data_IF_765014054515
#
_entry.id   IF_765014054515
#
_cell.length_a   1.000
_cell.length_b   1.000
_cell.length_c   1.000
_cell.angle_alpha   90.00
_cell.angle_beta   90.00
_cell.angle_gamma   90.00
#
_symmetry.space_group_name_H-M   'P 1'
#
loop_
_entity.id
_entity.type
_entity.pdbx_description
1 polymer ?
#
# COMPACT_ATOMS: atom_id res chain seq x y z
N UNK A 1 29.44 -4.02 -10.14
CA UNK A 1 28.90 -4.63 -9.76
C UNK A 1 27.32 -4.44 -9.31
N UNK A 2 26.16 -4.94 -10.40
CA UNK A 2 24.67 -4.66 -10.09
C UNK A 2 23.88 -4.46 -8.46
N UNK A 3 23.58 -3.53 -8.46
CA UNK A 3 22.83 -3.37 -6.68
C UNK A 3 22.26 -4.73 -6.64
N UNK A 4 21.57 -5.31 -7.65
CA UNK A 4 20.86 -6.65 -7.10
C UNK A 4 21.79 -7.82 -6.79
N UNK A 5 22.90 -7.85 -7.40
CA UNK A 5 24.07 -8.77 -7.22
C UNK A 5 24.07 -8.48 -5.87
N UNK A 6 25.14 -7.43 -5.20
CA UNK A 6 24.81 -7.24 -3.60
C UNK A 6 24.20 -7.25 -3.00
N UNK A 7 22.61 -7.40 -3.16
CA UNK A 7 21.38 -7.91 -2.06
C UNK A 7 21.46 -9.15 -2.42
N UNK A 8 21.53 -10.04 -2.99
CA UNK A 8 21.47 -11.41 -3.19
C UNK A 8 22.60 -11.83 -2.21
N UNK A 9 24.20 -11.29 -2.66
CA UNK A 9 25.17 -11.38 -1.80
C UNK A 9 25.06 -11.29 -0.08
N UNK A 10 24.79 -9.97 0.02
CA UNK A 10 24.15 -9.84 1.23
C UNK A 10 22.85 -10.39 1.67
N UNK A 11 22.33 -10.85 1.12
CA UNK A 11 20.86 -11.86 1.22
C UNK A 11 20.95 -13.26 1.92
N UNK A 12 22.13 -13.43 1.23
CA UNK A 12 22.42 -15.04 1.44
C UNK A 12 23.59 -14.83 2.62
N UNK A 13 23.58 -14.02 3.74
CA UNK A 13 24.16 -14.66 5.00
C UNK A 13 23.01 -14.22 6.34
N UNK A 14 21.94 -13.53 5.27
CA UNK A 14 20.67 -13.12 6.46
C UNK A 14 19.36 -13.85 5.73
N UNK A 15 19.34 -15.21 5.12
CA UNK A 15 18.04 -15.73 4.72
C UNK A 15 16.71 -15.60 5.58
N UNK A 16 16.36 -14.81 6.32
CA UNK A 16 15.22 -14.67 7.41
C UNK A 16 14.60 -13.69 6.68
N UNK A 17 15.35 -12.25 5.65
CA UNK A 17 14.70 -11.16 5.28
C UNK A 17 13.61 -11.89 4.31
N UNK A 18 14.09 -12.47 3.20
CA UNK A 18 13.49 -13.07 2.07
C UNK A 18 12.74 -14.06 2.08
N UNK A 19 12.68 -15.08 3.49
CA UNK A 19 11.77 -15.71 4.15
C UNK A 19 10.01 -15.14 4.51
N UNK A 20 10.87 -14.28 5.32
CA UNK A 20 9.75 -12.92 5.60
C UNK A 20 9.27 -12.72 4.59
N UNK A 21 9.68 -11.88 3.24
CA UNK A 21 8.54 -11.07 2.52
C UNK A 21 8.12 -12.71 1.60
N UNK A 22 8.75 -13.64 1.57
CA UNK A 22 8.40 -14.98 1.32
C UNK A 22 6.68 -15.80 1.79
N UNK A 23 7.23 -15.65 2.82
CA UNK A 23 5.73 -15.82 3.70
C UNK A 23 4.58 -14.94 4.15
N UNK A 24 5.12 -13.72 4.38
CA UNK A 24 4.08 -12.22 4.30
C UNK A 24 3.40 -12.24 2.64
N UNK A 25 4.06 -12.36 1.85
CA UNK A 25 3.22 -12.59 0.34
C UNK A 25 2.47 -12.93 0.16
N UNK A 26 2.99 -14.50 0.92
CA UNK A 26 1.90 -15.72 0.10
C UNK A 26 0.58 -15.94 1.23
N UNK A 27 0.43 -15.54 2.46
CA UNK A 27 -0.66 -15.10 3.29
C UNK A 27 -1.27 -14.10 2.66
N UNK A 28 -0.89 -12.91 2.37
CA UNK A 28 -1.69 -11.82 1.68
C UNK A 28 -2.10 -11.85 0.45
N UNK A 29 -1.52 -13.23 -0.41
CA UNK A 29 -2.09 -13.43 -1.89
C UNK A 29 -3.06 -14.55 -1.25
N UNK A 30 -2.90 -15.20 -0.65
CA UNK A 30 -4.09 -16.58 0.54
C UNK A 30 -5.28 -15.23 0.49
N UNK A 31 -5.40 -14.60 1.41
CA UNK A 31 -6.29 -13.47 1.99
C UNK A 31 -6.98 -12.97 1.10
N UNK A 32 -6.30 -12.17 0.01
CA UNK A 32 -6.95 -11.83 -1.12
C UNK A 32 -7.96 -12.45 -1.97
N UNK A 33 -7.46 -13.70 -1.88
CA UNK A 33 -8.41 -14.75 -2.91
C UNK A 33 -9.35 -15.43 -1.92
N UNK A 34 -9.57 -15.27 -0.88
CA UNK A 34 -10.28 -16.03 -0.13
C UNK A 34 -11.43 -14.94 0.47
N UNK A 35 -11.35 -13.05 -0.01
CA UNK A 35 -11.55 -12.08 0.90
C UNK A 35 -13.73 -12.30 -0.54
N UNK A 36 -14.17 -12.28 0.18
CA UNK A 36 -15.87 -11.76 -0.54
C UNK A 36 -15.77 -10.33 -1.26
N UNK A 37 -14.66 -9.59 -0.90
CA UNK A 37 -15.15 -8.14 -1.51
C UNK A 37 -14.54 -8.28 -2.88
N UNK A 38 -13.34 -9.36 -3.02
CA UNK A 38 -12.25 -9.39 -4.28
C UNK A 38 -13.36 -10.45 -4.98
N UNK A 39 -14.21 -11.94 -4.63
CA UNK A 39 -15.39 -12.04 -5.40
C UNK A 39 -16.20 -11.57 -6.43
N UNK A 40 -16.52 -10.26 -4.85
CA UNK A 40 -17.94 -9.10 -5.63
C UNK A 40 -17.51 -8.10 -6.33
N UNK A 41 -16.10 -7.87 -6.15
CA UNK A 41 -15.71 -6.76 -7.03
C UNK A 41 -14.84 -6.59 -7.87
N UNK A 42 -14.37 -7.76 -7.58
CA UNK A 42 -12.92 -8.23 -8.63
C UNK A 42 -13.39 -8.80 -9.96
N UNK A 43 -14.55 -9.10 -10.66
CA UNK A 43 -15.05 -9.52 -11.35
C UNK A 43 -15.36 -8.50 -12.79
N UNK A 44 -14.44 -8.43 -13.54
CA UNK A 44 -14.63 -6.92 -14.52
C UNK A 44 -15.76 -6.93 -15.28
N UNK A 45 -16.85 -8.27 -14.85
CA UNK A 45 -18.55 -7.97 -15.14
C UNK A 45 -19.26 -6.81 -14.34
N UNK A 46 -18.72 -6.16 -12.59
CA UNK A 46 -18.93 -5.13 -12.41
C UNK A 46 -18.99 -3.55 -12.87
N UNK A 47 -17.18 -3.96 -13.81
CA UNK A 47 -16.59 -2.73 -14.28
C UNK A 47 -17.56 -2.33 -15.72
N UNK A 48 -18.11 -3.32 -15.91
CA UNK A 48 -18.84 -2.97 -17.48
C UNK A 48 -20.32 -3.42 -17.43
N UNK A 49 -21.25 -3.53 -16.52
CA UNK A 49 -22.45 -3.38 -16.11
C UNK A 49 -22.93 -2.23 -15.54
N UNK A 50 -24.07 -1.50 -15.76
CA UNK A 50 -24.96 -0.55 -15.52
C UNK A 50 -24.85 -0.38 -14.08
N UNK A 51 -24.42 -1.52 -13.00
CA UNK A 51 -24.64 -1.35 -11.44
C UNK A 51 -23.31 -0.45 -10.47
N UNK A 52 -22.73 -0.14 -11.36
CA UNK A 52 -21.79 1.05 -10.92
C UNK A 52 -22.17 2.41 -10.26
N UNK A 53 -22.99 2.70 -10.81
CA UNK A 53 -24.04 4.02 -10.42
C UNK A 53 -25.16 3.68 -9.20
N UNK A 54 -25.01 2.37 -9.22
CA UNK A 54 -26.23 1.77 -8.33
C UNK A 54 -25.47 1.71 -7.00
N UNK A 55 -24.38 1.06 -7.72
CA UNK A 55 -23.60 0.22 -6.03
C UNK A 55 -22.63 2.00 -5.84
N UNK A 56 -22.24 2.74 -6.46
CA UNK A 56 -21.72 3.94 -5.52
C UNK A 56 -23.00 5.31 -4.86
N UNK A 57 -24.31 4.75 -5.05
CA UNK A 57 -25.17 4.99 -4.79
C UNK A 57 -26.02 4.73 -3.61
N UNK A 58 -25.74 2.92 -3.39
CA UNK A 58 -26.18 2.43 -2.57
C UNK A 58 -24.93 3.07 -1.78
N UNK A 59 -23.77 3.01 -1.93
CA UNK A 59 -22.69 3.08 -0.74
C UNK A 59 -23.05 4.76 -0.21
N UNK A 60 -23.26 6.18 -1.41
CA UNK A 60 -23.68 6.70 -0.31
C UNK A 60 -24.67 6.76 0.70
N UNK A 61 -25.87 6.17 -0.04
CA UNK A 61 -26.71 6.20 0.53
C UNK A 61 -26.41 5.58 2.13
N UNK A 62 -25.42 4.16 2.31
CA UNK A 62 -25.12 3.55 3.22
C UNK A 62 -24.39 4.69 4.10
N UNK A 63 -23.33 5.60 3.82
CA UNK A 63 -22.82 6.56 4.52
C UNK A 63 -23.63 8.04 4.78
N UNK A 64 -24.57 8.05 4.03
CA UNK A 64 -25.64 8.95 4.43
C UNK A 64 -26.42 8.45 5.84
N UNK A 65 -27.02 7.72 5.88
CA UNK A 65 -27.37 6.52 6.87
C UNK A 65 -26.74 6.43 7.93
N UNK A 66 -25.31 6.40 7.72
CA UNK A 66 -23.96 6.25 8.59
C UNK A 66 -24.33 7.09 9.43
N UNK A 67 -23.93 8.46 8.98
CA UNK A 67 -23.77 9.83 9.46
C UNK A 67 -25.27 10.09 10.33
N UNK A 68 -26.32 9.76 10.10
CA UNK A 68 -27.79 10.57 10.57
C UNK A 68 -28.11 9.40 11.35
N UNK A 69 -27.81 8.46 11.85
CA UNK A 69 -27.26 7.70 13.15
C UNK A 69 -26.35 7.67 14.33
N UNK A 70 -25.76 9.13 14.69
CA UNK A 70 -24.26 9.77 15.40
C UNK A 70 -24.04 8.76 16.60
N UNK A 71 -25.39 7.95 17.30
CA UNK A 71 -24.93 7.72 18.40
C UNK A 71 -24.64 5.81 17.92
N UNK A 72 -24.87 5.68 16.87
CA UNK A 72 -24.58 4.15 16.58
C UNK A 72 -23.34 4.36 15.49
N UNK A 73 -23.18 5.58 14.48
CA UNK A 73 -22.12 5.79 14.25
C UNK A 73 -20.91 5.77 15.13
N UNK A 74 -20.31 7.11 15.86
CA UNK A 74 -19.96 6.69 16.70
C UNK A 74 -19.31 5.40 17.62
N UNK A 75 -20.15 4.38 17.91
CA UNK A 75 -19.95 3.24 18.38
C UNK A 75 -19.15 2.52 17.16
N UNK A 76 -19.74 2.24 16.31
CA UNK A 76 -18.84 1.90 14.97
C UNK A 76 -17.57 2.35 14.88
N UNK A 77 -17.44 3.26 14.99
CA UNK A 77 -15.87 4.01 14.75
C UNK A 77 -14.99 3.67 15.73
N UNK A 78 -15.38 3.50 17.25
CA UNK A 78 -14.55 3.16 18.75
C UNK A 78 -14.20 2.15 18.33
N UNK A 79 -15.36 0.80 17.29
CA UNK A 79 -14.96 -0.50 17.54
C UNK A 79 -14.04 -0.40 16.53
N UNK A 80 -13.67 0.44 15.38
CA UNK A 80 -13.61 0.07 14.45
C UNK A 80 -11.94 0.17 14.89
N UNK A 81 -11.71 1.11 15.46
CA UNK A 81 -10.51 1.77 15.60
C UNK A 81 -9.93 0.82 16.85
N UNK A 82 -10.38 0.31 18.11
CA UNK A 82 -9.81 -0.76 18.71
C UNK A 82 -9.56 -1.87 17.79
N UNK A 83 -10.32 -2.08 16.91
CA UNK A 83 -9.98 -3.65 15.75
C UNK A 83 -8.47 -3.27 14.76
N UNK A 84 -8.47 -1.65 14.63
CA UNK A 84 -7.16 -1.43 13.92
C UNK A 84 -6.02 -1.42 14.67
N UNK A 85 -5.95 -0.89 15.98
CA UNK A 85 -5.40 -1.18 16.97
C UNK A 85 -4.70 -2.67 17.48
N UNK A 86 -5.61 -3.00 17.80
CA UNK A 86 -5.26 -4.49 17.88
C UNK A 86 -4.48 -5.93 16.94
N UNK A 87 -5.10 -5.08 15.59
CA UNK A 87 -4.57 -5.86 14.46
C UNK A 87 -3.02 -5.24 14.12
N UNK A 88 -2.90 -4.19 14.52
CA UNK A 88 -1.98 -3.36 14.42
C UNK A 88 -0.73 -3.52 15.54
N UNK A 89 -1.01 -4.14 16.73
CA UNK A 89 -0.17 -5.02 17.42
C UNK A 89 0.34 -6.31 16.98
N UNK A 90 -0.87 -6.79 16.84
CA UNK A 90 0.04 -8.50 16.16
C UNK A 90 0.69 -8.25 15.28
N UNK A 91 0.33 -7.38 13.87
CA UNK A 91 1.21 -7.54 12.85
C UNK A 91 2.66 -6.25 13.07
N UNK A 92 3.02 -5.80 13.88
CA UNK A 92 3.90 -5.09 14.48
C UNK A 92 5.02 -5.47 15.13
N UNK A 93 4.14 -6.68 15.78
CA UNK A 93 5.50 -7.73 16.80
C UNK A 93 6.42 -8.26 15.76
N UNK A 94 5.90 -9.06 14.32
CA UNK A 94 6.64 -9.72 13.79
C UNK A 94 7.46 -8.70 12.61
N UNK A 95 6.62 -7.57 12.30
CA UNK A 95 7.35 -6.45 11.01
C UNK A 95 8.36 -5.43 11.78
N UNK A 96 8.44 -5.33 12.96
CA UNK A 96 9.00 -4.80 13.67
C UNK A 96 10.85 -5.08 13.99
N UNK A 97 10.48 -6.66 14.21
CA UNK A 97 11.93 -7.26 14.36
C UNK A 97 12.48 -7.41 12.83
N UNK A 98 12.05 -7.44 11.17
CA UNK A 98 11.95 -7.29 10.14
C UNK A 98 13.14 -5.98 9.91
N UNK A 99 11.94 -5.10 10.46
CA UNK A 99 12.23 -3.67 9.92
C UNK A 99 14.02 -3.36 10.44
N UNK A 100 13.37 -3.88 11.89
CA UNK A 100 14.93 -3.32 12.19
C UNK A 100 16.62 -4.20 11.72
N UNK A 101 16.27 -5.49 11.72
CA UNK A 101 16.96 -6.86 10.89
C UNK A 101 17.39 -5.98 9.45
N UNK A 102 16.20 -6.01 8.16
CA UNK A 102 16.81 -5.15 7.31
C UNK A 102 17.17 -4.48 7.07
N UNK A 103 17.37 -3.08 8.00
CA UNK A 103 17.97 -1.94 7.92
C UNK A 103 19.23 -2.12 8.44
N UNK A 104 19.39 -2.81 9.11
CA UNK A 104 21.30 -2.77 9.85
C UNK A 104 22.00 -4.22 9.06
N UNK A 105 20.91 -4.79 8.26
CA UNK A 105 21.29 -5.49 6.89
C UNK A 105 21.89 -4.28 5.83
N UNK A 106 21.39 -3.30 5.77
CA UNK A 106 21.53 -2.66 4.33
C UNK A 106 22.15 -1.64 4.40
N UNK A 107 22.43 -0.95 5.69
CA UNK A 107 23.52 0.12 6.30
C UNK A 107 24.86 -0.84 7.08
N UNK A 108 24.93 -2.25 6.92
CA UNK A 108 26.35 -2.90 7.06
C UNK A 108 26.87 -2.29 8.58
N UNK A 109 25.91 -2.08 9.60
CA UNK A 109 25.70 -1.63 10.98
C UNK A 109 25.53 -2.98 11.73
N UNK A 110 26.93 -3.24 12.60
CA UNK A 110 27.19 -4.28 13.58
C UNK A 110 25.98 -4.47 14.34
N UNK A 111 25.70 -5.69 14.83
CA UNK A 111 24.61 -6.18 15.88
C UNK A 111 25.57 -6.49 17.19
N UNK A 112 25.17 -5.26 18.56
CA UNK A 112 25.39 -5.34 19.70
C UNK A 112 23.62 -5.66 20.64
N UNK A 113 24.10 -7.33 21.05
CA UNK A 113 23.49 -8.57 21.08
C UNK A 113 23.25 -7.82 22.24
N UNK A 114 22.66 -6.67 23.00
CA UNK A 114 21.74 -5.94 24.32
C UNK A 114 21.07 -5.07 23.93
N UNK A 115 21.82 -4.45 23.05
CA UNK A 115 20.81 -2.94 22.62
C UNK A 115 19.72 -3.42 21.64
N UNK A 116 20.28 -4.44 21.04
CA UNK A 116 18.97 -4.79 20.14
C UNK A 116 17.20 -5.10 20.76
N UNK A 117 17.15 -5.79 21.96
CA UNK A 117 16.00 -6.12 22.36
C UNK A 117 15.40 -4.45 22.91
N UNK A 118 16.14 -3.72 23.76
CA UNK A 118 15.71 -2.62 24.00
C UNK A 118 14.98 -1.63 22.57
N UNK A 119 15.88 -1.64 21.63
CA UNK A 119 15.55 -0.98 20.38
C UNK A 119 14.50 -1.74 19.70
N UNK A 120 14.54 -2.82 19.90
CA UNK A 120 13.31 -3.64 18.85
C UNK A 120 12.04 -3.10 19.62
N UNK A 121 11.79 -3.09 20.99
CA UNK A 121 10.68 -2.76 21.94
C UNK A 121 10.08 -1.37 21.95
N UNK A 122 11.36 -0.44 21.63
CA UNK A 122 11.06 0.93 20.93
C UNK A 122 10.61 0.77 19.48
N UNK A 123 10.90 0.44 18.69
CA UNK A 123 10.81 -0.01 17.47
C UNK A 123 9.37 -1.10 17.31
N UNK A 124 8.85 -1.50 17.90
CA UNK A 124 7.45 -1.83 18.19
C UNK A 124 6.72 -1.41 18.50
N UNK A 125 6.64 0.00 18.97
CA UNK A 125 5.32 0.74 19.42
C UNK A 125 5.20 1.63 17.71
N UNK A 126 6.38 2.27 17.47
CA UNK A 126 6.16 2.84 16.40
C UNK A 126 5.60 2.19 15.21
N UNK A 127 5.58 0.66 15.40
CA UNK A 127 5.00 -0.10 14.35
C UNK A 127 3.90 0.15 14.17
N UNK A 128 3.13 -0.49 15.36
CA UNK A 128 2.22 -0.12 16.21
C UNK A 128 1.58 1.35 15.49
N UNK A 129 1.78 2.01 15.72
CA UNK A 129 1.12 3.69 14.89
C UNK A 129 1.58 3.51 13.89
N UNK A 130 2.27 2.88 12.89
CA UNK A 130 2.62 2.75 11.33
C UNK A 130 1.06 2.19 10.94
N UNK A 131 1.02 0.62 11.02
CA UNK A 131 -0.11 0.20 10.98
C UNK A 131 -1.46 0.58 11.19
N UNK A 132 -1.51 0.77 12.33
CA UNK A 132 -2.75 1.91 12.97
C UNK A 132 -2.87 3.47 11.83
N UNK A 133 -1.98 3.97 11.79
CA UNK A 133 -1.79 5.17 10.69
C UNK A 133 -2.66 4.87 9.12
N UNK A 134 -2.15 3.48 8.63
CA UNK A 134 -2.10 2.85 7.34
C UNK A 134 -3.92 2.24 7.51
N UNK A 135 -4.05 1.64 8.44
CA UNK A 135 -5.58 0.94 8.83
C UNK A 135 -6.24 2.19 8.81
N UNK A 136 -6.31 3.28 9.70
CA UNK A 136 -7.01 4.79 9.37
C UNK A 136 -7.34 5.26 8.51
N UNK A 137 -6.01 5.00 7.59
CA UNK A 137 -5.88 6.20 6.19
C UNK A 137 -6.40 5.59 5.09
N UNK A 138 -5.59 4.07 4.86
CA UNK A 138 -6.07 3.58 3.62
C UNK A 138 -7.71 3.54 3.23
N UNK A 139 -8.46 3.45 3.95
CA UNK A 139 -10.17 3.43 3.93
C UNK A 139 -10.79 4.73 3.16
N UNK A 140 -10.18 5.87 3.65
CA UNK A 140 -9.90 7.39 3.53
C UNK A 140 -10.05 7.24 2.58
N UNK A 141 -8.58 7.38 2.01
CA UNK A 141 -8.11 7.43 0.89
C UNK A 141 -8.68 6.85 -0.54
N UNK A 142 -8.96 5.06 0.36
CA UNK A 142 -9.97 4.60 -0.89
C UNK A 142 -11.35 4.91 -1.34
N UNK A 143 -11.99 5.65 -0.22
CA UNK A 143 -13.16 6.29 -0.43
C UNK A 143 -13.36 7.53 -1.01
N UNK A 144 -11.81 8.05 -0.96
CA UNK A 144 -11.83 9.44 -2.00
C UNK A 144 -11.54 9.10 -3.30
N UNK A 145 -11.06 7.92 -3.92
CA UNK A 145 -10.43 7.25 -4.89
C UNK A 145 -11.72 6.90 -5.57
N UNK A 146 -12.49 6.29 -4.94
CA UNK A 146 -14.28 5.76 -5.14
C UNK A 146 -15.05 6.75 -5.64
N UNK A 147 -15.12 8.04 -4.65
CA UNK A 147 -16.21 9.09 -5.11
C UNK A 147 -15.34 9.85 -6.36
N UNK A 148 -13.91 9.85 -6.75
CA UNK A 148 -13.34 10.32 -7.79
C UNK A 148 -13.66 9.97 -9.29
N UNK A 149 -14.09 8.70 -8.89
CA UNK A 149 -14.92 7.49 -10.45
C UNK A 149 -16.07 7.98 -10.71
N UNK A 150 -16.78 8.62 -9.53
CA UNK A 150 -18.31 8.95 -10.13
C UNK A 150 -17.83 10.33 -10.68
N UNK A 151 -17.16 11.23 -10.62
CA UNK A 151 -17.29 12.40 -11.62
C UNK A 151 -16.39 12.15 -12.83
N UNK A 152 -15.94 11.03 -13.47
CA UNK A 152 -15.04 10.62 -14.31
C UNK A 152 -16.59 10.09 -15.24
N UNK A 153 -17.44 9.16 -14.53
CA UNK A 153 -18.61 8.87 -15.50
C UNK A 153 -19.35 9.77 -15.73
N UNK A 154 -19.92 10.50 -14.56
CA UNK A 154 -20.52 11.74 -14.81
C UNK A 154 -19.97 12.91 -16.30
N UNK A 155 -18.84 12.66 -16.28
CA UNK A 155 -18.25 13.11 -17.37
C UNK A 155 -18.31 12.13 -18.63
N UNK A 156 -18.53 11.38 -18.57
CA UNK A 156 -18.69 10.15 -19.31
C UNK A 156 -19.86 9.93 -20.58
N UNK A 157 -21.09 10.39 -19.01
CA UNK A 157 -22.17 10.33 -19.69
C UNK A 157 -23.03 11.48 -20.36
N UNK A 158 -22.03 12.78 -19.81
CA UNK A 158 -23.07 13.83 -20.63
C UNK A 158 -22.32 14.22 -21.99
N UNK A 159 -20.73 13.66 -21.94
CA UNK A 159 -20.22 13.62 -23.27
C UNK A 159 -20.97 12.49 -24.17
N UNK A 160 -21.10 11.39 -24.27
CA UNK A 160 -22.43 10.83 -24.98
C UNK A 160 -23.49 11.36 -24.76
N UNK A 161 -23.78 12.00 -24.11
CA UNK A 161 -25.57 13.16 -24.26
C UNK A 161 -25.80 14.31 -25.43
N UNK A 162 -24.38 14.09 -25.72
CA UNK A 162 -24.36 15.49 -27.08
C UNK A 162 -24.55 16.79 -25.82
N UNK A 163 -24.80 17.17 -24.98
CA UNK A 163 -25.28 18.27 -24.33
C UNK A 163 -23.94 19.00 -24.20
N UNK A 164 -23.30 19.74 -25.72
CA UNK A 164 -22.17 20.45 -25.85
C UNK A 164 -21.33 21.45 -24.72
N UNK A 165 -22.34 21.99 -23.90
CA UNK A 165 -21.64 23.53 -23.44
C UNK A 165 -20.88 23.44 -22.09
N UNK A 166 -21.30 21.95 -21.72
CA UNK A 166 -20.05 21.94 -20.42
C UNK A 166 -19.12 20.69 -20.26
N UNK A 167 -18.96 20.15 -21.47
CA UNK A 167 -18.02 19.03 -22.18
C UNK A 167 -16.86 19.35 -21.65
N UNK A 168 -16.11 20.28 -21.99
CA UNK A 168 -15.20 20.70 -21.52
C UNK A 168 -14.66 20.70 -20.28
N UNK A 169 -15.49 21.57 -19.67
CA UNK A 169 -14.90 21.65 -18.14
C UNK A 169 -15.36 20.22 -17.55
N UNK A 170 -15.93 19.61 -17.99
CA UNK A 170 -16.60 18.33 -17.57
C UNK A 170 -15.29 17.44 -17.50
N UNK A 171 -14.65 17.42 -18.93
CA UNK A 171 -13.45 16.68 -19.03
C UNK A 171 -12.45 17.08 -18.19
N UNK A 172 -12.18 18.41 -18.12
CA UNK A 172 -10.91 19.30 -17.16
C UNK A 172 -11.16 18.55 -15.94
N UNK A 173 -12.53 18.76 -15.27
CA UNK A 173 -12.74 18.01 -13.80
C UNK A 173 -11.77 16.33 -13.92
N UNK A 174 -12.32 15.99 -14.53
CA UNK A 174 -12.20 14.41 -14.52
C UNK A 174 -10.52 14.55 -14.70
N UNK A 175 -9.94 15.29 -15.42
CA UNK A 175 -8.63 14.75 -15.70
C UNK A 175 -7.88 15.20 -14.08
N UNK A 176 -8.39 16.14 -14.14
CA UNK A 176 -7.57 16.67 -12.69
C UNK A 176 -7.79 15.63 -11.36
N UNK A 177 -8.76 15.39 -11.42
CA UNK A 177 -9.47 14.48 -10.35
C UNK A 177 -8.92 13.18 -10.39
N UNK A 178 -8.28 12.51 -11.80
CA UNK A 178 -7.83 11.38 -12.23
C UNK A 178 -5.74 11.60 -11.37
N UNK A 179 -5.55 12.56 -12.14
CA UNK A 179 -4.42 13.07 -11.60
C UNK A 179 -3.99 13.43 -9.75
N UNK A 180 -4.49 14.13 -9.59
CA UNK A 180 -4.70 14.34 -7.89
C UNK A 180 -4.92 13.19 -7.10
N UNK A 181 -5.98 12.57 -7.78
CA UNK A 181 -6.03 11.10 -7.57
C UNK A 181 -4.85 9.89 -7.25
N UNK A 182 -4.61 9.79 -8.73
CA UNK A 182 -2.82 8.97 -8.65
C UNK A 182 -2.25 9.68 -8.01
N UNK A 183 -1.40 11.32 -7.87
CA UNK A 183 -0.60 11.60 -7.38
C UNK A 183 -0.60 11.64 -6.08
N UNK A 184 -1.85 11.85 -5.48
CA UNK A 184 -2.51 11.32 -3.76
C UNK A 184 -1.86 9.88 -2.98
N UNK A 185 -2.34 9.07 -4.33
CA UNK A 185 -1.89 7.66 -4.43
C UNK A 185 -0.33 7.26 -4.22
N UNK A 186 0.15 7.88 -5.06
CA UNK A 186 2.10 7.42 -4.96
C UNK A 186 2.39 8.05 -3.87
N UNK A 187 1.71 9.39 -3.53
CA UNK A 187 2.85 9.50 -2.50
C UNK A 187 2.65 9.37 -1.27
N UNK A 188 1.07 9.13 -0.94
CA UNK A 188 0.91 7.46 -0.01
C UNK A 188 1.53 6.43 0.34
N UNK A 189 1.75 5.71 -0.80
CA UNK A 189 2.30 4.38 -1.20
C UNK A 189 4.36 5.02 -0.96
N UNK A 190 4.69 5.76 -1.41
CA UNK A 190 6.19 6.37 -1.19
C UNK A 190 6.34 6.67 0.17
N UNK A 191 5.61 7.64 0.86
CA UNK A 191 5.45 7.87 2.43
C UNK A 191 5.61 6.39 3.53
N UNK A 192 4.51 5.95 3.24
CA UNK A 192 4.29 4.84 4.00
C UNK A 192 5.55 3.75 4.22
N UNK A 193 6.07 3.48 2.74
CA UNK A 193 7.38 2.73 2.51
C UNK A 193 8.40 3.12 2.83
N UNK A 194 9.02 4.82 2.87
CA UNK A 194 9.97 5.14 3.47
C UNK A 194 10.23 5.45 5.43
N UNK A 195 8.53 5.21 5.74
CA UNK A 195 8.70 5.52 7.43
C UNK A 195 8.84 4.03 7.67
N UNK A 196 9.02 3.10 6.93
CA UNK A 196 9.74 1.83 7.87
C UNK A 196 10.78 1.76 7.88
N UNK A 197 12.29 2.43 6.97
CA UNK A 197 13.28 2.35 7.57
C UNK A 197 13.58 3.41 8.45
N UNK A 198 12.93 4.34 8.29
CA UNK A 198 12.93 5.55 9.27
C UNK A 198 12.08 5.13 10.70
N UNK A 199 12.14 4.74 11.10
CA UNK A 199 11.45 3.88 12.08
C UNK A 199 12.82 3.34 12.66
N UNK A 200 12.99 2.59 12.06
CA UNK A 200 14.54 1.41 12.52
C UNK A 200 15.40 2.57 12.57
N UNK A 201 15.96 3.57 12.04
CA UNK A 201 16.91 4.06 11.92
C UNK A 201 17.05 5.24 12.78
N UNK A 202 15.99 5.67 13.11
CA UNK A 202 15.75 7.31 14.27
C UNK A 202 14.74 6.80 15.46
N UNK A 203 16.02 7.19 16.71
CA UNK A 203 15.13 7.02 18.13
C UNK A 203 13.95 7.46 18.13
N UNK A 204 13.70 9.08 17.74
CA UNK A 204 12.77 9.81 18.09
C UNK A 204 11.97 10.50 16.41
N UNK A 205 10.91 11.19 16.53
CA UNK A 205 10.81 11.77 15.07
C UNK A 205 10.77 10.97 13.59
N UNK A 206 10.95 9.92 13.40
CA UNK A 206 11.23 9.00 12.43
C UNK A 206 10.10 9.54 11.38
N UNK A 207 8.94 9.33 11.56
CA UNK A 207 7.51 9.94 10.63
C UNK A 207 7.70 11.51 10.39
N UNK A 208 8.44 11.94 10.84
CA UNK A 208 8.85 13.49 10.24
C UNK A 208 10.08 13.30 9.84
N UNK A 209 10.80 12.53 9.92
CA UNK A 209 11.69 12.57 8.97
C UNK A 209 11.48 11.58 7.76
N UNK A 210 10.84 10.92 7.96
CA UNK A 210 10.14 10.01 6.22
C UNK A 210 9.60 11.18 5.41
N UNK A 211 8.70 12.10 6.23
CA UNK A 211 7.81 12.96 5.12
C UNK A 211 9.04 14.14 4.71
N UNK A 212 10.20 14.55 5.48
CA UNK A 212 10.97 15.29 5.00
C UNK A 212 11.74 14.56 3.74
N UNK A 213 12.32 13.47 3.97
CA UNK A 213 12.93 12.72 2.90
C UNK A 213 12.58 12.62 1.93
N UNK A 214 10.89 12.26 2.06
CA UNK A 214 9.92 12.34 0.94
C UNK A 214 9.51 13.18 0.19
N UNK A 215 9.55 14.20 0.72
CA UNK A 215 9.34 15.84 0.11
C UNK A 215 10.25 16.56 -0.53
N UNK A 216 11.90 16.11 0.05
CA UNK A 216 12.48 16.81 -0.47
C UNK A 216 13.21 15.77 -1.63
N UNK A 217 13.16 14.93 -2.12
CA UNK A 217 13.53 13.25 -2.68
C UNK A 217 12.39 13.07 -3.86
N UNK A 218 11.30 13.90 -3.85
CA UNK A 218 9.91 13.02 -4.05
C UNK A 218 9.65 13.26 -5.73
N UNK A 219 10.40 13.68 -6.20
CA UNK A 219 11.02 13.40 -7.83
C UNK A 219 11.88 12.26 -8.42
N UNK A 220 12.93 12.14 -7.16
CA UNK A 220 13.68 10.86 -7.65
C UNK A 220 12.90 9.61 -7.02
N UNK A 221 12.27 9.83 -6.27
CA UNK A 221 11.44 8.48 -5.69
C UNK A 221 10.12 7.69 -6.75
N UNK A 222 9.19 9.14 -6.79
CA UNK A 222 8.43 8.99 -7.69
C UNK A 222 8.27 8.15 -8.84
N UNK A 223 8.75 8.42 -10.03
CA UNK A 223 8.84 7.15 -11.42
C UNK A 223 9.23 5.77 -10.63
N UNK A 224 10.28 5.01 -9.76
CA UNK A 224 10.25 4.41 -9.33
C UNK A 224 9.05 3.56 -8.61
N UNK A 225 8.64 4.28 -7.65
CA UNK A 225 7.13 3.82 -6.92
C UNK A 225 5.85 3.55 -8.03
N UNK A 226 6.08 4.70 -8.74
CA UNK A 226 4.82 4.30 -10.18
C UNK A 226 4.96 3.26 -11.18
N UNK A 227 6.18 3.19 -11.18
CA UNK A 227 6.90 1.38 -11.46
C UNK A 227 6.41 0.39 -11.27
N UNK A 228 6.36 0.61 -9.72
CA UNK A 228 6.36 -0.78 -8.69
C UNK A 228 5.08 -1.08 -8.86
N UNK A 229 3.76 0.21 -8.67
CA UNK A 229 2.64 0.41 -8.65
C UNK A 229 1.69 -0.22 -10.07
N UNK A 230 2.44 0.27 -11.01
CA UNK A 230 2.00 -0.21 -12.38
C UNK A 230 2.36 -1.58 -12.21
N UNK A 231 3.60 -1.99 -11.78
CA UNK A 231 3.59 -3.56 -12.05
C UNK A 231 2.80 -4.25 -11.38
N UNK A 232 2.14 -3.89 -9.99
CA UNK A 232 1.40 -4.40 -9.09
C UNK A 232 -0.02 -4.28 -9.52
N UNK A 233 -0.54 -3.24 -10.49
CA UNK A 233 -1.43 -3.36 -11.06
C UNK A 233 -2.00 -4.84 -11.67
N UNK A 234 -0.57 -4.65 -12.77
CA UNK A 234 -0.69 -5.55 -13.85
C UNK A 234 -0.85 -7.06 -13.67
N UNK A 235 -0.01 -6.98 -12.89
CA UNK A 235 -0.32 -8.53 -11.93
C UNK A 235 -1.59 -8.80 -11.36
N UNK A 236 -2.53 -7.46 -10.50
CA UNK A 236 -3.58 -7.67 -10.12
C UNK A 236 -5.10 -8.14 -11.39
N UNK A 237 -4.67 -7.18 -12.60
CA UNK A 237 -5.80 -7.38 -13.56
C UNK A 237 -5.63 -8.37 -14.13
N UNK A 238 -4.52 -8.97 -14.74
CA UNK A 238 -4.36 -9.97 -15.04
C UNK A 238 -5.05 -11.38 -14.01
N UNK A 239 -4.63 -11.01 -12.81
CA UNK A 239 -5.17 -12.16 -11.82
C UNK A 239 -6.51 -12.43 -11.80
N UNK A 240 -7.49 -11.27 -11.53
CA UNK A 240 -8.95 -11.38 -11.80
C UNK A 240 -9.26 -11.77 -12.90
N UNK A 241 -8.73 -11.33 -13.91
CA UNK A 241 -9.01 -11.59 -15.78
C UNK A 241 -8.75 -13.65 -15.32
N UNK A 242 -8.04 -14.32 -15.08
CA UNK A 242 -7.70 -15.78 -15.11
C UNK A 242 -8.50 -16.35 -14.00
N UNK A 243 -9.14 -15.93 -12.64
CA UNK A 243 -9.19 -16.62 -11.47
C UNK A 243 -11.08 -16.38 -11.96
N UNK A 244 -11.63 -15.15 -12.03
CA UNK A 244 -13.13 -15.38 -12.25
C UNK A 244 -13.48 -15.21 -13.54
N UNK A 245 -12.64 -15.19 -14.89
CA UNK A 245 -13.33 -15.33 -15.63
C UNK A 245 -13.50 -16.85 -16.66
N UNK A 246 -12.21 -18.05 -16.10
CA UNK A 246 -12.51 -18.98 -16.40
C UNK A 246 -11.96 -20.37 -16.00
N UNK A 247 -11.41 -20.35 -14.37
CA UNK A 247 -10.81 -21.46 -14.11
C UNK A 247 -11.62 -22.18 -13.44
N UNK A 248 -10.73 -24.00 -13.27
CA UNK A 248 -11.01 -24.70 -12.42
C UNK A 248 -10.41 -24.74 -11.70
N UNK A 249 -10.61 -25.99 -10.53
CA UNK A 249 -9.51 -25.65 -8.86
C UNK A 249 -8.53 -25.41 -9.06
N UNK A 250 -7.78 -26.22 -9.86
CA UNK A 250 -6.57 -26.19 -10.39
C UNK A 250 -6.12 -25.31 -10.90
N UNK A 251 -6.27 -24.99 -12.23
CA UNK A 251 -5.93 -23.53 -12.67
C UNK A 251 -5.77 -22.15 -11.75
N UNK A 252 -7.32 -22.78 -10.31
CA UNK A 252 -7.19 -21.03 -9.21
C UNK A 252 -5.77 -21.23 -8.49
N UNK A 253 -5.19 -22.52 -8.06
CA UNK A 253 -4.33 -22.72 -7.53
C UNK A 253 -2.74 -22.63 -8.04
N UNK A 254 -2.60 -22.63 -9.00
CA UNK A 254 -1.85 -22.35 -10.33
C UNK A 254 -1.75 -20.74 -10.36
N UNK A 255 -2.55 -19.98 -10.31
CA UNK A 255 -2.88 -18.59 -10.87
C UNK A 255 -2.50 -18.30 -9.23
N UNK A 256 -2.44 -18.39 -8.47
CA UNK A 256 -1.96 -18.40 -7.02
C UNK A 256 -0.86 -18.73 -6.56
N UNK A 257 -0.11 -19.15 -7.08
CA UNK A 257 1.01 -20.22 -7.13
C UNK A 257 2.07 -18.92 -7.81
N UNK A 258 1.54 -18.63 -9.03
CA UNK A 258 2.14 -17.51 -9.53
C UNK A 258 1.91 -16.25 -9.18
N UNK A 259 0.98 -15.84 -9.16
CA UNK A 259 0.55 -14.49 -8.01
C UNK A 259 1.93 -14.36 -7.02
N UNK A 260 1.54 -15.30 -6.60
CA UNK A 260 2.86 -15.59 -4.81
C UNK A 260 4.52 -14.89 -5.73
N UNK A 261 4.76 -15.59 -6.21
CA UNK A 261 6.04 -15.51 -6.71
C UNK A 261 6.59 -14.53 -7.28
N UNK A 262 5.42 -13.73 -8.17
CA UNK A 262 5.73 -12.75 -8.77
C UNK A 262 5.58 -11.33 -7.98
N UNK A 263 4.64 -11.10 -6.89
CA UNK A 263 4.49 -10.49 -5.84
C UNK A 263 5.95 -10.68 -5.06
N UNK A 264 5.94 -11.58 -4.61
CA UNK A 264 7.62 -11.71 -3.34
C UNK A 264 8.57 -11.33 -4.82
N UNK A 265 9.15 -11.57 -5.84
CA UNK A 265 10.28 -10.80 -6.20
C UNK A 265 9.82 -9.58 -6.61
N UNK A 266 8.67 -8.71 -6.76
CA UNK A 266 8.20 -7.41 -6.61
C UNK A 266 8.51 -6.46 -5.25
N UNK A 267 7.40 -7.25 -4.12
CA UNK A 267 8.26 -6.72 -3.16
C UNK A 267 9.94 -6.43 -2.78
N UNK A 268 10.66 -7.85 -2.93
CA UNK A 268 11.36 -7.90 -2.52
C UNK A 268 12.34 -6.90 -3.57
N UNK A 269 12.35 -6.43 -4.51
CA UNK A 269 13.01 -5.47 -5.42
C UNK A 269 12.81 -4.12 -4.68
N UNK A 270 11.17 -3.70 -4.67
CA UNK A 270 10.75 -2.38 -4.32
C UNK A 270 11.28 -1.83 -2.73
N UNK A 271 11.10 -3.02 -1.85
CA UNK A 271 11.36 -2.86 -0.46
C UNK A 271 13.21 -2.65 -0.38
N UNK A 272 14.07 -3.93 -1.13
CA UNK A 272 15.50 -3.22 -1.46
C UNK A 272 15.79 -1.57 -2.04
N UNK A 273 14.88 -1.49 -2.95
CA UNK A 273 15.07 0.17 -3.73
C UNK A 273 14.83 0.90 -2.53
N UNK A 274 13.67 1.33 -1.70
CA UNK A 274 13.39 1.69 -0.84
C UNK A 274 14.80 1.94 0.28
N UNK A 275 14.75 1.28 0.67
CA UNK A 275 16.07 0.74 1.73
C UNK A 275 17.21 1.24 1.50
N UNK A 276 17.93 1.07 0.67
CA UNK A 276 19.10 1.32 -0.14
C UNK A 276 19.20 2.91 -0.44
N UNK A 277 17.72 3.11 -0.91
CA UNK A 277 17.86 4.34 -1.36
C UNK A 277 17.37 5.88 -0.02
N UNK A 278 17.17 5.06 1.23
CA UNK A 278 16.85 5.83 2.27
C UNK A 278 17.91 5.52 2.82
N UNK A 279 19.04 4.59 3.11
CA UNK A 279 20.47 4.55 3.68
C UNK A 279 21.56 5.85 2.82
N UNK A 280 20.99 6.20 1.43
CA UNK A 280 22.12 7.00 0.61
C UNK A 280 21.39 8.42 0.71
N UNK A 281 19.63 9.04 1.11
CA UNK A 281 19.13 10.40 1.52
C UNK A 281 19.72 10.44 2.13
N UNK A 282 19.90 9.42 3.74
CA UNK A 282 19.68 9.87 5.19
C UNK A 282 21.38 9.96 5.19
N UNK A 283 22.27 9.63 4.44
CA UNK A 283 23.36 10.07 4.56
C UNK A 283 23.76 11.09 3.71
N UNK A 284 23.05 11.63 2.51
CA UNK A 284 23.24 13.00 1.67
C UNK A 284 22.71 14.14 2.69
N UNK A 285 21.47 14.05 3.47
CA UNK A 285 20.82 15.37 4.47
C UNK A 285 21.24 15.00 5.55
N UNK A 286 21.63 14.20 6.37
CA UNK A 286 22.47 14.12 7.75
C UNK A 286 23.55 13.67 7.61
N UNK A 287 24.46 14.12 6.84
CA UNK A 287 25.82 13.80 6.61
C UNK A 287 26.97 14.49 8.19
N UNK A 288 26.25 14.67 8.77
CA UNK A 288 27.14 15.97 10.43
C UNK A 288 26.24 15.61 11.86
N UNK A 289 26.17 14.07 11.71
CA UNK A 289 25.89 14.24 13.41
C UNK A 289 26.35 12.45 13.36
#
# INVERSE_FOLDING_TARGET
MSGLAVYFMRMKKRPYIPLFILISTLIITVLEHKSPIVEKYGSFKLIFSKDIMDSLGELSHKVETFIAEPKNAIVQILLYLLFALAVSAVISFFTSIYIRKFYLAVSDAEVIKGEFLHNSLGTFVKTIFYFFAIFVSAPILLLLLVFSIAIVYITILVFFSGKASWIVALVVLALLTIAVGFFAFVFYVVYFSYTQPAIAAFRKGGFRTALSMTGGYCWYLMPKTILYLFVMLVVRVVLLAIHYGLASPTMALIVIGITWIIRFIVYVIYTYFIYTSFVAIKDDMFSEE
#
